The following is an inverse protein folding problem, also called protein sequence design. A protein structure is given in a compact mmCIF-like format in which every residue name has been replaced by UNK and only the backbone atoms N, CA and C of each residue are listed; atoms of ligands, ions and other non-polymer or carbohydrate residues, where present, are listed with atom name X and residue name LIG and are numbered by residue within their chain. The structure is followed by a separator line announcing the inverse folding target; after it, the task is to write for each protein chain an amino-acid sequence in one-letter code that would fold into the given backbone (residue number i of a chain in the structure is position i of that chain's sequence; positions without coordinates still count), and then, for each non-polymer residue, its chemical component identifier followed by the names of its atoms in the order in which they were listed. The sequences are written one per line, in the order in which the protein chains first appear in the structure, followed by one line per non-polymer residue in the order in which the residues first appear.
data_IF_273647834549
#
_entry.id   IF_273647834549
#
_cell.length_a   1.000
_cell.length_b   1.000
_cell.length_c   1.000
_cell.angle_alpha   90.00
_cell.angle_beta   90.00
_cell.angle_gamma   90.00
#
_symmetry.space_group_name_H-M   'P 1'
#
loop_
_entity.id
_entity.type
_entity.pdbx_description
1 polymer ?
#
# COMPACT_ATOMS: atom_id res chain seq x y z
N UNK A 1 -28.50 -20.06 -10.39
CA UNK A 1 -27.21 -19.36 -9.90
C UNK A 1 -27.01 -19.83 -8.24
N UNK A 2 -25.40 -19.40 -7.86
CA UNK A 2 -25.42 -20.24 -7.09
C UNK A 2 -25.98 -19.43 -5.96
N UNK A 3 -26.65 -19.90 -4.73
CA UNK A 3 -27.39 -19.72 -3.72
C UNK A 3 -25.90 -19.04 -2.99
N UNK A 4 -27.05 -17.97 -2.12
CA UNK A 4 -25.56 -16.65 -1.80
C UNK A 4 -25.48 -17.07 -1.06
N UNK A 5 -25.74 -18.23 0.27
CA UNK A 5 -25.52 -18.76 1.02
C UNK A 5 -24.20 -19.96 1.02
N UNK A 6 -24.27 -19.82 -0.25
CA UNK A 6 -23.61 -20.89 -0.40
C UNK A 6 -21.94 -20.20 -0.76
N UNK A 7 -22.78 -19.26 -1.79
CA UNK A 7 -21.03 -18.11 -1.92
C UNK A 7 -20.38 -17.76 -0.62
N UNK A 8 -21.31 -16.93 0.35
CA UNK A 8 -20.48 -16.83 1.51
C UNK A 8 -20.04 -17.48 2.44
N UNK A 9 -20.18 -19.16 2.56
CA UNK A 9 -19.56 -20.18 3.20
C UNK A 9 -18.80 -20.37 2.56
N UNK A 10 -18.56 -20.37 1.08
CA UNK A 10 -17.19 -20.79 0.90
C UNK A 10 -15.82 -19.31 0.49
N UNK A 11 -16.80 -18.37 0.31
CA UNK A 11 -15.48 -17.73 0.89
C UNK A 11 -15.44 -17.16 2.53
N UNK A 12 -16.37 -17.99 3.33
CA UNK A 12 -15.62 -17.57 4.42
C UNK A 12 -14.75 -18.74 5.08
N UNK A 13 -14.78 -20.11 4.72
CA UNK A 13 -13.79 -20.88 4.03
C UNK A 13 -12.72 -20.74 4.10
N UNK A 14 -12.67 -20.09 2.84
CA UNK A 14 -10.98 -19.74 2.63
C UNK A 14 -10.44 -18.55 3.01
N UNK A 15 -11.32 -17.42 4.01
CA UNK A 15 -10.87 -16.51 4.77
C UNK A 15 -10.00 -16.93 5.95
N UNK A 16 -11.48 -18.19 6.45
CA UNK A 16 -11.01 -18.86 8.07
C UNK A 16 -9.54 -20.30 8.15
N UNK A 17 -9.30 -20.34 6.45
CA UNK A 17 -7.86 -20.86 6.54
C UNK A 17 -6.97 -20.33 6.96
N UNK A 18 -5.90 -20.61 7.88
CA UNK A 18 -5.15 -19.57 8.19
C UNK A 18 -4.13 -20.26 7.41
N UNK A 19 -3.51 -18.85 6.74
CA UNK A 19 -2.24 -19.10 5.84
C UNK A 19 -1.10 -20.02 6.65
N UNK A 20 -0.61 -21.53 6.07
CA UNK A 20 0.58 -21.97 6.15
C UNK A 20 2.05 -21.27 6.01
N UNK A 21 1.70 -20.28 5.06
CA UNK A 21 2.93 -19.52 4.28
C UNK A 21 3.82 -18.86 5.79
N UNK A 22 4.96 -19.25 5.83
CA UNK A 22 5.82 -18.64 6.79
C UNK A 22 5.67 -17.04 6.39
N UNK A 23 5.86 -16.19 6.73
CA UNK A 23 6.19 -14.62 6.66
C UNK A 23 7.06 -14.05 7.29
N UNK A 24 8.44 -13.71 6.68
CA UNK A 24 9.41 -13.18 7.67
C UNK A 24 8.83 -11.87 8.15
N UNK A 25 9.45 -11.73 9.22
CA UNK A 25 9.04 -9.60 9.76
C UNK A 25 9.73 -8.93 9.03
N UNK A 26 10.67 -9.03 8.06
CA UNK A 26 11.20 -8.10 7.59
C UNK A 26 10.81 -8.17 6.07
N UNK A 27 9.91 -9.61 5.52
CA UNK A 27 8.97 -9.23 4.20
C UNK A 27 7.54 -8.28 4.72
N UNK A 28 6.87 -8.75 5.80
CA UNK A 28 6.27 -8.18 6.38
C UNK A 28 5.98 -6.46 6.52
N UNK A 29 7.68 -6.46 7.16
CA UNK A 29 7.71 -4.45 6.91
C UNK A 29 7.37 -3.68 5.30
N UNK A 30 8.39 -4.83 5.01
CA UNK A 30 8.32 -4.46 3.16
C UNK A 30 7.39 -4.56 2.36
N UNK A 31 5.81 -5.25 2.71
CA UNK A 31 4.53 -5.38 2.42
C UNK A 31 4.18 -4.13 3.17
N UNK A 32 3.65 -4.01 4.09
CA UNK A 32 3.47 -2.21 4.64
C UNK A 32 4.16 -1.61 4.23
N UNK A 33 5.32 -1.01 4.27
CA UNK A 33 5.46 -0.34 3.67
C UNK A 33 5.27 0.61 1.96
N UNK A 34 5.08 -0.94 1.20
CA UNK A 34 4.41 -0.53 -0.06
C UNK A 34 3.31 -0.12 -0.33
N UNK A 35 2.30 -0.85 0.58
CA UNK A 35 1.00 -0.25 0.46
C UNK A 35 0.96 0.82 1.46
N UNK A 36 1.60 1.54 2.18
CA UNK A 36 1.69 2.94 3.06
C UNK A 36 2.53 3.71 1.60
N UNK A 37 3.14 3.50 0.77
CA UNK A 37 3.73 4.36 -0.20
C UNK A 37 2.56 4.36 -1.44
N UNK A 38 1.62 3.47 -1.67
CA UNK A 38 0.61 3.69 -2.77
C UNK A 38 -0.31 3.95 -1.77
N UNK A 39 -0.94 4.35 -0.63
CA UNK A 39 -1.77 5.28 -0.17
C UNK A 39 -1.07 6.63 -0.26
N UNK A 40 0.11 6.51 0.11
CA UNK A 40 0.32 8.47 0.37
C UNK A 40 0.42 8.87 -0.77
N UNK A 41 0.88 8.23 -2.18
CA UNK A 41 0.72 8.35 -3.51
C UNK A 41 -0.68 8.66 -3.95
N UNK A 42 -1.66 8.11 -3.75
CA UNK A 42 -3.17 7.97 -4.21
C UNK A 42 -3.61 9.43 -3.49
N UNK A 43 -3.39 9.55 -1.83
CA UNK A 43 -3.98 10.68 -1.49
C UNK A 43 -3.00 12.26 -1.45
N UNK A 44 -1.56 12.35 -1.71
CA UNK A 44 -1.01 13.48 -2.42
C UNK A 44 -0.55 13.34 -3.59
N UNK A 45 -1.42 12.82 -4.58
CA UNK A 45 -1.55 12.25 -6.14
C UNK A 45 -1.60 14.34 -7.11
N UNK A 46 -2.79 14.97 -6.89
CA UNK A 46 -3.04 16.23 -7.40
C UNK A 46 -2.01 17.13 -6.44
N UNK A 47 -0.57 17.03 -5.24
CA UNK A 47 0.10 18.15 -5.43
C UNK A 47 1.63 17.39 -5.46
N UNK A 48 1.44 16.31 -5.39
CA UNK A 48 2.96 16.16 -5.09
C UNK A 48 3.30 15.11 -6.63
N UNK A 49 2.20 14.59 -7.26
CA UNK A 49 2.45 13.46 -8.08
C UNK A 49 1.58 14.02 -9.44
N UNK A 50 1.41 15.19 -9.29
CA UNK A 50 0.35 15.61 -10.52
C UNK A 50 0.07 15.03 -12.27
N UNK A 51 2.09 15.22 -12.29
CA UNK A 51 2.81 14.71 -13.65
C UNK A 51 2.23 13.42 -13.95
N UNK A 52 2.32 12.76 -12.73
CA UNK A 52 2.24 10.84 -13.13
C UNK A 52 0.97 10.43 -13.29
N UNK A 53 0.83 9.13 -13.85
CA UNK A 53 -0.30 8.29 -14.15
C UNK A 53 -0.59 8.06 -12.41
N UNK A 54 -2.00 8.30 -12.55
CA UNK A 54 -2.95 7.69 -11.05
C UNK A 54 -2.75 6.48 -10.69
N UNK A 55 -2.72 5.69 -11.81
CA UNK A 55 -2.88 4.11 -12.19
C UNK A 55 -1.11 3.53 -12.06
N UNK A 56 -0.12 4.56 -11.38
CA UNK A 56 0.75 4.06 -11.67
C UNK A 56 1.38 2.70 -10.69
N UNK A 57 2.52 1.58 -11.04
CA UNK A 57 1.77 0.43 -9.99
C UNK A 57 3.47 0.74 -9.25
N UNK A 58 2.86 1.34 -7.98
CA UNK A 58 4.43 1.53 -7.30
C UNK A 58 4.56 -0.09 -6.50
N UNK A 59 5.52 -0.33 -6.57
CA UNK A 59 6.66 -1.68 -6.19
C UNK A 59 7.51 -0.99 -4.67
N UNK A 60 8.34 -1.98 -4.35
CA UNK A 60 8.82 -2.17 -3.03
C UNK A 60 10.38 -0.97 -3.56
N UNK A 61 10.92 -0.72 -5.04
CA UNK A 61 11.67 0.39 -4.79
C UNK A 61 11.56 1.88 -4.95
N UNK A 62 9.73 2.08 -5.48
CA UNK A 62 9.56 3.01 -5.47
C UNK A 62 9.30 3.62 -4.35
N UNK A 63 9.10 2.97 -3.54
CA UNK A 63 9.01 3.46 -1.48
C UNK A 63 9.91 4.41 -1.28
N UNK A 64 11.18 4.54 -1.95
CA UNK A 64 12.15 5.76 -1.54
C UNK A 64 11.93 6.85 -1.81
N UNK A 65 11.59 6.50 -3.59
CA UNK A 65 10.98 7.55 -4.57
C UNK A 65 10.08 8.75 -3.79
N UNK A 66 8.54 8.11 -3.54
CA UNK A 66 7.25 8.09 -2.96
C UNK A 66 7.48 9.40 -1.88
N UNK A 67 8.77 8.66 -0.80
CA UNK A 67 8.98 9.25 0.33
C UNK A 67 9.95 10.39 0.03
N UNK A 68 10.54 10.86 -0.85
CA UNK A 68 11.41 11.91 -1.16
C UNK A 68 10.50 12.80 -1.57
N UNK A 69 9.86 12.21 -2.79
CA UNK A 69 8.53 13.38 -3.96
C UNK A 69 7.90 13.89 -2.42
N UNK A 70 7.30 13.06 -1.57
CA UNK A 70 6.43 13.93 -0.78
C UNK A 70 7.50 14.89 0.79
N UNK A 71 8.45 14.46 1.02
CA UNK A 71 9.47 15.59 1.35
C UNK A 71 9.77 16.55 0.57
N UNK A 72 10.27 16.47 -0.66
CA UNK A 72 10.58 17.76 -1.29
C UNK A 72 9.06 18.75 -1.87
N UNK A 73 7.98 17.76 -2.02
CA UNK A 73 7.30 18.54 -2.70
C UNK A 73 5.42 18.99 -1.75
N UNK A 74 5.52 17.97 -0.79
CA UNK A 74 4.41 18.13 0.18
C UNK A 74 4.27 19.18 1.21
N UNK A 75 2.92 19.11 1.84
CA UNK A 75 2.86 19.60 2.77
C UNK A 75 3.52 19.31 4.29
N UNK A 76 3.29 19.47 5.56
CA UNK A 76 3.93 19.08 6.67
C UNK A 76 3.44 17.85 6.89
N UNK A 77 1.86 17.33 6.49
CA UNK A 77 1.43 15.78 6.37
C UNK A 77 2.12 15.14 5.76
N UNK A 78 2.72 15.49 4.19
CA UNK A 78 3.55 14.76 3.31
C UNK A 78 4.59 14.38 3.91
N UNK A 79 4.97 15.44 4.45
CA UNK A 79 6.59 15.30 4.97
C UNK A 79 6.90 14.09 6.43
N UNK A 80 5.53 13.82 6.88
CA UNK A 80 5.64 12.92 8.11
C UNK A 80 5.63 11.87 7.53
N UNK A 81 4.85 11.89 6.23
CA UNK A 81 4.68 10.67 5.77
C UNK A 81 5.64 10.23 4.94
N UNK A 82 6.28 10.66 4.49
CA UNK A 82 7.49 10.65 3.69
C UNK A 82 8.32 9.95 4.94
N UNK A 83 9.26 10.55 5.94
CA UNK A 83 9.69 10.54 6.45
C UNK A 83 9.05 8.71 7.45
N UNK A 84 8.04 8.58 8.11
CA UNK A 84 8.12 7.31 8.02
C UNK A 84 8.16 6.06 7.12
N UNK A 85 7.74 6.45 5.76
CA UNK A 85 8.04 5.73 4.66
C UNK A 85 9.56 4.94 4.61
N UNK A 86 10.64 5.84 5.02
CA UNK A 86 12.44 5.72 5.46
C UNK A 86 12.09 4.91 6.59
N UNK A 87 11.43 4.22 7.59
CA UNK A 87 12.01 3.27 8.86
C UNK A 87 11.92 2.29 8.39
#
# INVERSE_FOLDING_TARGET
MPNVRSYLATIGRKGGIKSRRHLDPEDARRMVSVREARRAFRKFHTSCFWSYRRDLPIGVNDVVWVAEQLMKHGNREAWRIGTALCR
#
